data_IF_460116588409
#
_entry.id   IF_460116588409
#
_cell.length_a   1.000
_cell.length_b   1.000
_cell.length_c   1.000
_cell.angle_alpha   90.00
_cell.angle_beta   90.00
_cell.angle_gamma   90.00
#
_symmetry.space_group_name_H-M   'P 1'
#
loop_
_entity.id
_entity.type
_entity.pdbx_description
1 polymer ?
#
# COMPACT_ATOMS: atom_id res chain seq x y z
N UNK A 1 15.64 4.82 -13.38
CA UNK A 1 16.01 3.72 -12.83
C UNK A 1 15.76 3.34 -11.47
N UNK A 2 15.66 2.21 -11.08
CA UNK A 2 14.84 2.36 -9.39
C UNK A 2 16.19 2.51 -8.66
N UNK A 3 16.22 2.18 -7.12
CA UNK A 3 17.29 2.31 -6.49
C UNK A 3 18.06 1.20 -6.42
N UNK A 4 18.70 0.77 -7.42
CA UNK A 4 18.73 -0.84 -7.08
C UNK A 4 18.10 -1.78 -7.57
N UNK A 5 17.94 -2.73 -6.40
CA UNK A 5 16.85 -4.00 -6.78
C UNK A 5 15.83 -3.79 -6.18
N UNK A 6 15.28 -2.10 -5.97
CA UNK A 6 14.22 -1.74 -5.62
C UNK A 6 13.43 -1.20 -6.97
N UNK A 7 12.16 -0.03 -6.67
CA UNK A 7 11.96 0.91 -7.52
C UNK A 7 10.19 0.72 -7.84
N UNK A 8 9.50 1.51 -8.41
CA UNK A 8 8.09 1.63 -9.17
C UNK A 8 8.67 1.19 -10.59
N UNK A 9 7.75 0.82 -11.23
CA UNK A 9 7.48 1.59 -12.81
C UNK A 9 6.24 1.42 -13.26
N UNK A 10 5.74 2.70 -13.63
CA UNK A 10 4.22 3.16 -13.84
C UNK A 10 4.04 2.79 -15.68
N UNK A 11 3.27 2.13 -16.50
CA UNK A 11 2.87 1.97 -17.62
C UNK A 11 2.14 2.41 -18.34
N UNK A 12 1.69 3.72 -18.83
CA UNK A 12 1.00 4.29 -19.18
C UNK A 12 0.54 4.41 -20.92
N UNK A 13 -0.60 4.75 -21.64
CA UNK A 13 -0.53 5.04 -22.74
C UNK A 13 0.05 6.24 -23.74
N UNK A 14 0.43 7.09 -23.05
CA UNK A 14 1.70 8.30 -22.98
C UNK A 14 3.10 8.02 -22.64
N UNK A 15 3.17 7.22 -21.90
CA UNK A 15 4.93 7.07 -21.65
C UNK A 15 4.80 6.23 -20.31
N UNK A 16 6.17 5.95 -20.06
CA UNK A 16 6.60 5.40 -18.71
C UNK A 16 6.35 6.27 -17.34
N UNK A 17 6.72 5.83 -15.94
CA UNK A 17 7.52 6.53 -15.09
C UNK A 17 7.75 5.67 -14.54
N UNK A 18 9.14 5.95 -13.61
CA UNK A 18 9.91 4.91 -12.90
C UNK A 18 10.59 5.69 -12.09
N UNK A 19 10.50 4.87 -10.60
CA UNK A 19 10.86 5.92 -9.44
C UNK A 19 11.69 4.79 -8.64
N UNK A 20 12.51 5.48 -7.40
CA UNK A 20 12.85 4.66 -6.33
C UNK A 20 11.81 4.03 -5.69
N UNK A 21 12.23 3.55 -4.85
CA UNK A 21 11.21 2.34 -3.28
C UNK A 21 10.48 3.85 -2.65
N UNK A 22 11.06 4.68 -1.92
CA UNK A 22 10.48 6.09 -1.73
C UNK A 22 10.07 7.21 -2.41
N UNK A 23 9.93 7.15 -4.08
CA UNK A 23 9.36 7.89 -4.73
C UNK A 23 10.54 8.95 -5.34
N UNK A 24 11.93 8.50 -4.65
CA UNK A 24 13.09 9.41 -5.29
C UNK A 24 13.85 9.05 -6.86
N UNK A 25 14.10 10.05 -7.63
CA UNK A 25 14.74 9.58 -8.26
C UNK A 25 13.70 9.89 -9.74
N UNK A 26 12.14 9.81 -9.39
CA UNK A 26 11.18 10.12 -10.33
C UNK A 26 11.59 10.21 -12.13
N UNK A 27 11.32 9.40 -12.64
CA UNK A 27 11.71 9.80 -14.72
C UNK A 27 10.34 9.61 -14.94
N UNK A 28 10.37 10.10 -16.34
CA UNK A 28 9.12 9.94 -17.11
C UNK A 28 10.44 9.67 -18.65
N UNK A 29 9.90 8.48 -18.99
CA UNK A 29 10.22 7.78 -20.43
C UNK A 29 9.11 7.48 -21.77
N UNK A 30 10.18 7.59 -22.77
CA UNK A 30 11.47 7.55 -23.03
C UNK A 30 11.54 9.15 -22.27
N UNK A 31 13.36 9.14 -22.66
CA UNK A 31 13.99 10.59 -21.92
C UNK A 31 14.00 11.76 -23.00
N UNK A 32 13.29 11.44 -23.96
CA UNK A 32 12.78 12.96 -24.55
C UNK A 32 11.45 13.58 -24.12
N UNK A 33 11.02 12.61 -23.05
CA UNK A 33 9.44 13.22 -22.41
C UNK A 33 9.69 13.90 -21.65
N UNK A 34 11.20 13.78 -20.70
CA UNK A 34 11.75 14.11 -19.33
C UNK A 34 12.12 15.58 -19.52
N UNK A 35 12.82 15.71 -21.02
CA UNK A 35 13.99 16.89 -20.70
C UNK A 35 13.11 18.04 -20.79
N UNK A 36 11.90 18.52 -21.00
CA UNK A 36 11.53 19.83 -20.59
C UNK A 36 10.17 19.68 -19.52
N UNK A 37 10.45 18.16 -18.90
CA UNK A 37 9.43 18.13 -17.51
C UNK A 37 9.54 18.95 -16.60
N UNK A 38 8.69 19.78 -16.34
CA UNK A 38 8.12 20.09 -14.89
C UNK A 38 7.42 19.84 -13.56
N UNK A 39 8.29 19.29 -13.01
CA UNK A 39 7.87 18.85 -11.63
C UNK A 39 6.52 19.58 -11.16
N UNK A 40 5.51 19.02 -10.82
CA UNK A 40 4.45 19.46 -9.94
C UNK A 40 4.34 20.37 -8.63
N UNK A 41 4.02 21.43 -8.59
CA UNK A 41 4.09 22.39 -6.98
C UNK A 41 4.39 21.40 -5.83
N UNK A 42 4.93 21.56 -4.56
CA UNK A 42 4.73 20.55 -3.69
C UNK A 42 3.00 20.43 -2.99
N UNK A 43 2.57 19.44 -3.62
CA UNK A 43 1.31 19.31 -2.75
C UNK A 43 0.94 18.75 -1.74
N UNK A 44 1.97 17.85 -1.33
CA UNK A 44 1.64 16.88 0.31
C UNK A 44 3.22 17.48 1.37
N UNK A 45 2.73 17.95 2.34
CA UNK A 45 3.15 17.52 3.44
C UNK A 45 4.67 16.51 4.06
N UNK A 46 5.62 17.03 3.38
CA UNK A 46 6.87 15.63 3.85
C UNK A 46 6.81 15.72 5.29
N UNK A 47 6.93 14.01 5.19
CA UNK A 47 7.08 13.75 6.68
C UNK A 47 8.21 14.05 7.27
N UNK A 48 8.39 14.49 8.44
CA UNK A 48 9.91 14.81 9.33
C UNK A 48 10.29 13.69 10.01
N UNK A 49 10.10 12.21 9.29
CA UNK A 49 10.40 10.83 9.86
C UNK A 49 9.33 10.01 10.47
N UNK A 50 9.50 8.55 10.17
CA UNK A 50 8.36 8.38 10.63
C UNK A 50 8.25 8.14 12.65
N UNK A 51 9.06 8.58 13.48
CA UNK A 51 8.99 8.77 14.33
C UNK A 51 8.80 9.49 15.43
N UNK A 52 8.93 10.64 13.96
CA UNK A 52 8.30 12.13 15.38
C UNK A 52 7.13 12.33 14.17
N UNK A 53 6.66 12.20 12.74
CA UNK A 53 5.52 11.97 12.52
C UNK A 53 4.76 11.43 13.81
N UNK A 54 4.60 10.21 14.02
CA UNK A 54 3.80 9.28 14.83
C UNK A 54 3.77 10.47 16.70
N UNK A 55 4.69 10.50 16.98
CA UNK A 55 4.99 11.29 18.15
C UNK A 55 4.04 11.95 17.92
N UNK A 56 4.13 13.41 16.81
CA UNK A 56 3.38 14.51 16.79
C UNK A 56 1.44 14.73 16.70
N UNK A 57 1.38 12.88 15.81
CA UNK A 57 -0.14 12.55 15.70
C UNK A 57 -0.24 12.04 16.98
N UNK A 58 0.07 11.47 17.94
CA UNK A 58 -0.13 11.04 19.30
C UNK A 58 -0.37 12.06 20.24
N UNK A 59 0.38 13.34 20.26
CA UNK A 59 0.17 14.76 20.67
C UNK A 59 -0.52 15.27 20.88
N UNK A 60 -1.32 14.70 19.85
CA UNK A 60 -2.98 15.84 19.33
C UNK A 60 -2.66 16.65 17.95
N UNK A 61 -1.26 16.28 17.54
CA UNK A 61 -0.97 17.07 16.43
C UNK A 61 -1.92 16.32 14.54
N UNK A 62 -1.06 16.95 13.68
CA UNK A 62 -2.19 16.44 12.46
C UNK A 62 -1.95 14.58 12.15
N UNK A 63 -2.87 13.96 11.58
CA UNK A 63 -2.55 12.81 11.64
C UNK A 63 -1.42 12.06 10.79
N UNK A 64 -0.99 10.90 11.39
CA UNK A 64 0.54 10.73 10.63
C UNK A 64 0.30 10.53 9.18
N UNK A 65 1.06 10.00 8.57
CA UNK A 65 1.06 10.07 7.02
C UNK A 65 0.85 8.39 6.47
N UNK A 66 0.93 7.57 7.70
CA UNK A 66 0.54 6.20 7.31
C UNK A 66 -0.84 6.33 8.99
N UNK A 67 -1.36 6.69 8.98
CA UNK A 67 -2.89 6.62 10.10
C UNK A 67 -3.50 5.09 10.30
N UNK A 68 -4.43 4.88 10.80
CA UNK A 68 -5.13 3.18 11.04
C UNK A 68 -6.04 3.28 9.64
N UNK A 69 -6.68 4.49 9.50
CA UNK A 69 -7.34 4.88 8.21
C UNK A 69 -7.16 4.03 6.76
N UNK A 70 -6.00 4.36 6.90
CA UNK A 70 -4.93 4.00 5.80
C UNK A 70 -4.35 2.81 5.89
N UNK A 71 -3.70 2.77 6.92
CA UNK A 71 -3.05 1.27 6.91
C UNK A 71 -3.18 0.19 7.42
N UNK A 72 -4.69 0.08 7.81
CA UNK A 72 -5.86 -1.16 8.14
C UNK A 72 -6.26 -1.44 7.00
N UNK A 73 -6.78 -0.78 5.89
CA UNK A 73 -7.39 -0.74 4.54
C UNK A 73 -6.04 -2.27 3.66
N UNK A 74 -4.56 -0.84 3.85
CA UNK A 74 -3.61 -1.94 2.84
C UNK A 74 -3.16 -2.82 3.86
N UNK A 75 -3.03 -3.28 4.91
CA UNK A 75 -2.80 -4.41 5.83
C UNK A 75 -3.75 -5.37 5.22
N UNK A 76 -4.89 -5.22 4.82
CA UNK A 76 -5.99 -6.19 5.01
C UNK A 76 -5.81 -6.42 2.93
N UNK A 77 -5.80 -5.80 2.11
CA UNK A 77 -5.08 -6.30 0.71
C UNK A 77 -4.02 -7.00 1.20
N UNK A 78 -2.76 -6.35 1.54
CA UNK A 78 -1.59 -7.38 1.79
C UNK A 78 -2.03 -8.74 2.28
N UNK A 79 -2.88 -9.15 3.70
CA UNK A 79 -2.81 -10.33 4.23
C UNK A 79 -4.04 -11.31 2.78
N UNK A 80 -4.96 -10.71 2.24
CA UNK A 80 -5.31 -11.12 0.96
C UNK A 80 -4.34 -12.26 0.21
N UNK A 81 -3.14 -11.79 -0.09
CA UNK A 81 -1.96 -12.48 -1.00
C UNK A 81 -2.09 -13.57 0.14
N UNK A 82 -1.61 -13.73 1.40
CA UNK A 82 -1.67 -15.11 2.37
C UNK A 82 -2.33 -16.09 2.13
N UNK A 83 -3.90 -15.33 1.77
CA UNK A 83 -5.21 -15.88 1.19
C UNK A 83 -5.11 -16.95 -0.08
N UNK A 84 -4.68 -16.48 -1.00
CA UNK A 84 -4.38 -16.32 -2.39
C UNK A 84 -3.37 -17.85 -2.29
N UNK A 85 -2.49 -17.70 -1.63
CA UNK A 85 -1.57 -18.95 -1.29
C UNK A 85 -2.39 -20.41 -0.94
N UNK A 86 -3.78 -20.06 0.07
CA UNK A 86 -4.07 -21.06 0.66
C UNK A 86 -4.94 -21.71 -0.44
N UNK A 87 -5.51 -21.37 -1.72
CA UNK A 87 -6.52 -21.54 -2.50
C UNK A 87 -6.18 -22.06 -3.93
N UNK A 88 -6.03 -23.01 -4.21
CA UNK A 88 -5.58 -22.74 -5.69
C UNK A 88 -6.58 -22.57 -7.07
N UNK A 89 -6.92 -21.20 -7.33
CA UNK A 89 -8.05 -20.84 -7.82
C UNK A 89 -8.53 -18.82 -7.66
N UNK A 90 -9.31 -17.90 -8.32
CA UNK A 90 -10.12 -16.97 -8.08
C UNK A 90 -10.69 -16.83 -6.85
N UNK A 91 -10.20 -16.15 -5.36
CA UNK A 91 -10.87 -15.25 -4.69
C UNK A 91 -11.65 -14.27 -5.03
N UNK A 92 -13.37 -14.03 -4.64
CA UNK A 92 -13.57 -12.76 -4.46
C UNK A 92 -13.73 -12.38 -3.49
N UNK A 93 -13.57 -11.44 -2.76
CA UNK A 93 -13.33 -10.94 -1.42
C UNK A 93 -14.33 -9.18 -1.21
N UNK A 94 -15.20 -9.82 -0.39
CA UNK A 94 -16.10 -8.56 0.09
C UNK A 94 -15.45 -7.60 1.25
N UNK A 95 -14.68 -6.47 1.19
CA UNK A 95 -14.33 -5.91 2.40
C UNK A 95 -15.18 -5.16 3.33
N UNK A 96 -15.89 -4.99 3.48
CA UNK A 96 -17.50 -4.40 4.09
C UNK A 96 -17.51 -5.66 5.26
N UNK A 97 -17.68 -6.93 4.43
CA UNK A 97 -18.08 -8.01 5.19
C UNK A 97 -17.03 -8.85 5.86
N UNK A 98 -15.77 -8.73 5.41
CA UNK A 98 -14.77 -9.62 5.69
C UNK A 98 -14.22 -10.47 5.64
N UNK A 99 -14.92 -10.93 4.26
CA UNK A 99 -15.12 -11.85 3.62
C UNK A 99 -15.39 -12.54 2.47
N UNK A 100 -14.83 -14.43 1.87
CA UNK A 100 -14.77 -14.32 0.43
C UNK A 100 -16.42 -14.77 0.38
N UNK A 101 -16.71 -14.23 -1.16
CA UNK A 101 -17.96 -14.45 -1.42
C UNK A 101 -18.36 -15.46 -2.32
N UNK A 102 -17.21 -16.00 -3.19
CA UNK A 102 -17.53 -17.13 -4.19
C UNK A 102 -16.58 -18.93 -3.87
N UNK A 103 -16.14 -18.88 -2.89
CA UNK A 103 -15.24 -19.95 -2.11
C UNK A 103 -15.93 -20.19 -0.56
N UNK A 104 -17.01 -20.10 0.18
CA UNK A 104 -17.17 -20.16 1.18
C UNK A 104 -15.91 -20.94 2.23
N UNK A 105 -15.73 -22.23 1.79
CA UNK A 105 -14.43 -23.18 2.41
C UNK A 105 -13.12 -22.35 2.84
N UNK A 106 -13.04 -21.25 1.89
CA UNK A 106 -11.87 -20.48 2.41
C UNK A 106 -11.97 -19.45 2.99
N UNK A 107 -13.28 -18.96 3.84
CA UNK A 107 -13.27 -18.11 5.06
C UNK A 107 -12.68 -18.94 6.25
N UNK A 108 -12.46 -19.81 6.38
CA UNK A 108 -11.67 -20.95 7.88
C UNK A 108 -10.15 -20.09 7.32
N UNK A 109 -10.11 -19.63 6.84
CA UNK A 109 -8.48 -19.01 6.69
C UNK A 109 -8.64 -17.15 6.60
N UNK A 110 -9.71 -16.57 7.13
CA UNK A 110 -9.85 -15.11 7.31
C UNK A 110 -9.51 -14.85 8.44
N UNK A 111 -10.11 -15.68 9.49
CA UNK A 111 -10.33 -15.20 11.04
C UNK A 111 -9.27 -16.09 11.54
N UNK A 112 -8.77 -15.87 12.22
CA UNK A 112 -8.00 -16.73 13.41
C UNK A 112 -8.63 -17.52 14.58
N UNK A 113 -8.35 -18.61 14.97
CA UNK A 113 -8.65 -19.07 16.48
C UNK A 113 -7.85 -18.84 17.44
N UNK A 114 -8.57 -18.04 17.97
CA UNK A 114 -7.93 -17.26 19.10
C UNK A 114 -7.85 -18.20 20.54
N UNK A 115 -6.63 -18.03 21.66
CA UNK A 115 -7.05 -19.02 22.29
C UNK A 115 -7.63 -18.80 23.35
N UNK A 116 -8.38 -20.03 24.55
CA UNK A 116 -9.34 -20.08 24.85
C UNK A 116 -8.71 -18.93 26.06
N UNK A 117 -9.79 -17.78 26.38
CA UNK A 117 -9.69 -17.10 27.16
C UNK A 117 -9.20 -15.20 26.73
N UNK A 118 -9.30 -15.58 25.67
CA UNK A 118 -8.88 -14.22 24.87
C UNK A 118 -9.58 -14.26 23.60
N UNK A 119 -10.30 -13.02 23.94
CA UNK A 119 -11.04 -12.46 23.11
C UNK A 119 -11.24 -11.05 22.61
N UNK A 120 -11.20 -10.35 21.52
CA UNK A 120 -11.55 -9.24 20.42
C UNK A 120 -12.65 -8.44 21.20
#
# INVERSE_FOLDING_TARGET
RGDGDNGSLFIGDKGIITTGTYGEGTRLLPDELMKDYKFPEPLLTRSPGHYRDWIRACKGGAPACSSFDYAGPFTEWIILGNLALRYDGKLLWDGEKMKVTNVPAANKWVKRDYRKGWRL
#
